data_IF_869515632315
#
_entry.id   IF_869515632315
#
_cell.length_a   1.000
_cell.length_b   1.000
_cell.length_c   1.000
_cell.angle_alpha   90.00
_cell.angle_beta   90.00
_cell.angle_gamma   90.00
#
_symmetry.space_group_name_H-M   'P 1'
#
loop_
_entity.id
_entity.type
_entity.pdbx_description
1 polymer ?
#
# COMPACT_ATOMS: atom_id res chain seq x y z
N UNK A 1 -4.24 -1.42 11.27
CA UNK A 1 -3.82 -2.83 10.19
C UNK A 1 -3.16 -2.35 8.97
N UNK A 2 -2.34 -3.05 8.48
CA UNK A 2 -1.83 -3.38 7.02
C UNK A 2 -3.06 -3.86 6.14
N UNK A 3 -3.11 -3.26 5.29
CA UNK A 3 -4.16 -3.89 4.01
C UNK A 3 -3.32 -5.13 3.94
N UNK A 4 -4.70 -6.18 2.92
CA UNK A 4 -4.01 -7.63 2.80
C UNK A 4 -2.84 -7.17 1.21
N UNK A 5 -2.03 -7.82 1.38
CA UNK A 5 -0.79 -7.92 -0.11
C UNK A 5 -1.14 -8.20 -0.97
N UNK A 6 -0.65 -6.77 -1.82
CA UNK A 6 -1.03 -7.26 -3.18
C UNK A 6 -0.24 -7.82 -4.03
N UNK A 7 -0.04 -8.99 -4.49
CA UNK A 7 1.17 -9.52 -5.67
C UNK A 7 1.51 -8.54 -6.74
N UNK A 8 2.23 -8.40 -6.96
CA UNK A 8 2.92 -8.67 -8.55
C UNK A 8 3.74 -9.05 -8.99
N UNK A 9 4.04 -9.71 -10.55
CA UNK A 9 4.89 -10.16 -11.49
C UNK A 9 6.35 -9.48 -11.50
N UNK A 10 6.66 -7.81 -11.42
CA UNK A 10 8.03 -7.67 -11.25
C UNK A 10 8.08 -6.22 -10.55
N UNK A 11 9.09 -5.86 -10.15
CA UNK A 11 9.15 -4.61 -9.07
C UNK A 11 8.29 -3.23 -9.75
N UNK A 12 8.47 -3.27 -11.43
CA UNK A 12 8.02 -1.89 -11.96
C UNK A 12 6.25 -2.07 -11.91
N UNK A 13 5.20 -3.24 -12.32
CA UNK A 13 4.19 -3.78 -11.59
C UNK A 13 4.00 -3.25 -10.73
N UNK A 14 4.68 -4.07 -9.10
CA UNK A 14 4.28 -3.76 -8.41
C UNK A 14 4.13 -2.03 -7.79
N UNK A 15 5.23 -1.17 -8.30
CA UNK A 15 4.90 0.65 -7.89
C UNK A 15 3.81 0.89 -9.15
N UNK A 16 3.86 0.35 -10.59
CA UNK A 16 2.26 0.54 -11.17
C UNK A 16 1.13 1.04 -10.09
N UNK A 17 1.02 -0.91 -9.59
CA UNK A 17 -0.30 -0.97 -8.43
C UNK A 17 -0.11 -0.23 -6.94
N UNK A 18 0.85 -0.11 -6.43
CA UNK A 18 1.72 1.15 -5.41
C UNK A 18 1.01 2.35 -5.78
N UNK A 19 1.15 2.89 -7.11
CA UNK A 19 0.55 4.35 -7.43
C UNK A 19 -0.92 4.23 -7.82
N UNK A 20 -1.47 3.46 -8.70
CA UNK A 20 -2.48 3.27 -8.11
C UNK A 20 -3.13 3.07 -7.40
N UNK A 21 -3.23 2.60 -6.26
CA UNK A 21 -3.71 2.31 -5.52
C UNK A 21 -3.62 3.82 -4.38
N UNK A 22 -2.86 4.54 -4.19
CA UNK A 22 -2.26 5.77 -3.40
C UNK A 22 -3.20 6.69 -4.14
N UNK A 23 -3.81 6.53 -5.67
CA UNK A 23 -4.21 8.15 -6.45
C UNK A 23 -6.03 7.28 -6.18
N UNK A 24 -6.42 5.13 -5.85
CA UNK A 24 -7.82 5.66 -5.92
C UNK A 24 -8.23 5.12 -4.17
N UNK A 25 -7.25 4.66 -4.00
CA UNK A 25 -8.07 4.56 -2.44
C UNK A 25 -8.74 5.13 -1.65
N UNK A 26 -10.13 4.32 -1.35
CA UNK A 26 -11.46 5.06 -0.54
C UNK A 26 -11.60 4.03 0.65
N UNK A 27 -10.90 4.70 1.87
CA UNK A 27 -11.13 4.06 2.90
C UNK A 27 -12.56 4.93 3.78
N UNK A 28 -12.93 3.71 4.76
CA UNK A 28 -14.42 4.45 5.44
C UNK A 28 -14.54 5.36 5.95
N UNK A 29 -13.54 5.75 6.39
CA UNK A 29 -12.95 7.43 6.94
C UNK A 29 -12.00 8.14 6.06
N UNK A 30 -11.94 9.27 6.10
CA UNK A 30 -12.87 10.37 6.25
C UNK A 30 -14.12 10.10 5.55
N UNK A 31 -15.61 10.49 6.27
CA UNK A 31 -16.84 10.12 4.78
C UNK A 31 -16.90 10.75 4.12
N UNK A 32 -16.33 12.41 4.01
CA UNK A 32 -16.10 13.24 3.29
C UNK A 32 -15.03 13.62 3.00
N UNK A 33 -14.47 13.07 1.96
CA UNK A 33 -12.73 13.78 1.31
C UNK A 33 -13.09 14.92 1.17
N UNK A 34 -12.07 15.65 1.13
CA UNK A 34 -11.83 17.01 1.13
C UNK A 34 -10.69 16.97 -0.12
N UNK A 35 -9.83 16.91 -0.05
CA UNK A 35 -8.34 16.34 -0.11
C UNK A 35 -7.62 15.25 -0.06
N UNK A 36 -7.01 14.57 -1.15
CA UNK A 36 -6.10 13.90 -1.28
C UNK A 36 -4.64 13.95 -1.36
N UNK A 37 -3.06 13.51 -0.93
CA UNK A 37 -2.20 14.00 -1.23
C UNK A 37 -1.61 13.05 -1.35
N UNK A 38 -0.51 13.15 -1.82
CA UNK A 38 0.45 11.91 -2.39
C UNK A 38 2.05 12.37 -1.91
N UNK A 39 2.52 11.86 -1.52
CA UNK A 39 3.80 12.32 -1.55
C UNK A 39 5.07 10.88 -1.65
N UNK A 40 6.33 11.36 -2.10
CA UNK A 40 7.10 10.09 -2.44
C UNK A 40 8.02 10.33 -1.82
N UNK A 41 8.19 8.84 -0.70
CA UNK A 41 9.33 9.55 -0.03
C UNK A 41 10.55 8.84 -0.76
N UNK A 42 10.58 7.41 -0.91
CA UNK A 42 11.14 7.05 -1.94
C UNK A 42 11.15 6.32 -3.11
N UNK A 43 11.56 5.61 -4.25
CA UNK A 43 11.15 4.62 -5.43
C UNK A 43 9.61 4.06 -4.81
N UNK A 44 9.93 3.39 -3.75
CA UNK A 44 9.08 2.02 -3.01
C UNK A 44 8.31 2.79 -2.63
N UNK A 45 8.20 3.67 -1.85
CA UNK A 45 7.52 3.91 -0.49
C UNK A 45 6.63 5.62 -0.58
N UNK A 46 5.33 5.75 -0.78
CA UNK A 46 4.42 6.49 -0.73
C UNK A 46 3.89 6.41 0.23
N UNK A 47 3.55 8.13 0.86
CA UNK A 47 2.80 8.68 1.73
C UNK A 47 1.64 9.26 1.09
N UNK A 48 0.52 8.96 1.83
CA UNK A 48 -1.17 9.36 1.16
C UNK A 48 -1.50 10.41 2.53
N UNK A 49 -2.02 11.46 2.53
CA UNK A 49 -2.48 12.21 3.30
C UNK A 49 -4.54 12.06 2.78
N UNK A 50 -5.17 12.02 3.24
CA UNK A 50 -6.68 11.88 3.34
C UNK A 50 -6.72 12.73 4.07
N UNK A 51 -7.41 14.43 3.97
CA UNK A 51 -7.81 15.34 4.75
C UNK A 51 -9.79 14.93 4.29
N UNK A 52 -10.31 14.79 5.95
CA UNK A 52 -11.90 14.82 5.80
C UNK A 52 -11.61 16.28 6.82
N UNK A 53 -13.24 16.86 6.50
CA UNK A 53 -14.27 18.15 7.10
C UNK A 53 -13.76 17.66 8.26
N UNK A 54 -13.44 16.59 8.82
CA UNK A 54 -13.66 16.30 10.75
C UNK A 54 -12.32 15.95 11.13
N UNK A 55 -11.84 14.71 9.99
CA UNK A 55 -10.35 13.79 10.57
C UNK A 55 -9.70 13.98 9.23
N UNK A 56 -8.52 13.78 9.61
CA UNK A 56 -7.14 13.65 8.63
C UNK A 56 -6.93 12.06 8.82
N UNK A 57 -6.53 11.35 8.14
CA UNK A 57 -6.08 10.04 8.01
C UNK A 57 -4.71 9.88 7.02
N UNK A 58 -4.09 9.00 7.36
CA UNK A 58 -3.08 8.62 6.33
C UNK A 58 -2.60 7.21 5.88
N UNK A 59 -2.07 7.20 5.15
CA UNK A 59 -1.76 5.34 4.41
C UNK A 59 -0.24 5.60 3.95
N UNK A 60 0.31 4.95 4.38
CA UNK A 60 2.02 4.24 3.53
C UNK A 60 1.93 3.08 2.40
N UNK A 61 2.35 3.48 1.84
CA UNK A 61 1.95 1.83 1.04
C UNK A 61 3.78 1.74 0.49
N UNK A 62 4.09 0.89 0.37
CA UNK A 62 5.60 0.30 0.85
C UNK A 62 5.39 -0.83 -0.72
N UNK A 63 6.43 -1.18 -1.22
CA UNK A 63 6.68 -1.89 -2.52
C UNK A 63 7.63 -2.96 -1.49
N UNK A 64 8.02 -4.11 -1.83
CA UNK A 64 9.09 -5.14 -0.83
C UNK A 64 8.33 -6.44 -1.59
N UNK A 65 9.64 -7.03 -1.71
CA UNK A 65 10.03 -8.36 -2.38
C UNK A 65 9.83 -9.32 -1.14
N UNK A 66 9.15 -10.24 -1.85
CA UNK A 66 8.73 -12.06 -1.09
C UNK A 66 10.39 -12.21 -0.73
N UNK A 67 10.68 -12.72 0.36
CA UNK A 67 11.92 -12.74 0.49
C UNK A 67 11.93 -15.02 0.86
N UNK A 68 11.18 -15.03 1.69
CA UNK A 68 10.61 -16.66 1.84
C UNK A 68 9.01 -16.65 1.96
N UNK A 69 8.58 -17.83 1.39
CA UNK A 69 7.28 -18.04 1.66
C UNK A 69 7.68 -19.89 2.48
N UNK A 70 7.25 -19.88 4.03
CA UNK A 70 7.50 -20.81 4.43
C UNK A 70 5.93 -21.91 5.21
N UNK A 71 6.21 -22.73 5.35
CA UNK A 71 5.43 -23.23 5.82
C UNK A 71 5.39 -23.22 7.46
N UNK A 72 4.24 -23.67 8.28
CA UNK A 72 3.86 -23.70 9.65
C UNK A 72 5.53 -24.17 10.65
N UNK A 73 6.04 -24.60 9.84
CA UNK A 73 7.66 -25.93 10.12
C UNK A 73 8.64 -25.06 9.90
N UNK A 74 8.80 -23.69 9.24
CA UNK A 74 9.51 -23.19 8.61
C UNK A 74 10.54 -23.65 7.88
N UNK A 75 9.83 -24.40 7.03
CA UNK A 75 10.45 -25.15 5.78
C UNK A 75 10.02 -24.04 4.59
N UNK A 76 10.56 -24.11 3.36
CA UNK A 76 10.20 -23.62 2.30
C UNK A 76 8.66 -23.95 1.59
N UNK A 77 7.84 -23.32 0.64
CA UNK A 77 6.97 -23.74 0.04
C UNK A 77 7.58 -24.09 -1.08
N UNK A 78 7.62 -25.35 -1.71
CA UNK A 78 8.32 -25.64 -2.97
C UNK A 78 7.12 -26.28 -3.42
N UNK A 79 6.92 -25.46 -4.89
CA UNK A 79 5.58 -25.90 -5.68
C UNK A 79 5.90 -27.17 -6.63
#
# INVERSE_FOLDING_TARGET
MLGPIQTADSRDHARAVATELAMTYRPTHPRRLQRRTVYRHSEDVLYVVLDGRTKQLHLRISVVQMVADLHREGRPVTD
#
